data_IF_029464632892
#
_entry.id   IF_029464632892
#
_cell.length_a   1.000
_cell.length_b   1.000
_cell.length_c   1.000
_cell.angle_alpha   90.00
_cell.angle_beta   90.00
_cell.angle_gamma   90.00
#
_symmetry.space_group_name_H-M   'P 1'
#
loop_
_entity.id
_entity.type
_entity.pdbx_description
1 polymer ?
#
# COMPACT_ATOMS: atom_id res chain seq x y z
N UNK A 1 -2.97 2.77 30.65
CA UNK A 1 -2.27 2.32 29.29
C UNK A 1 -3.56 3.00 28.35
N UNK A 2 -2.99 3.65 27.38
CA UNK A 2 -4.25 4.63 26.65
C UNK A 2 -4.40 3.35 25.80
N UNK A 3 -5.86 3.32 25.43
CA UNK A 3 -6.71 2.57 24.23
C UNK A 3 -6.10 2.61 22.55
N UNK A 4 -5.36 1.71 22.18
CA UNK A 4 -5.13 1.20 20.83
C UNK A 4 -6.08 0.60 20.25
N UNK A 5 -7.13 1.44 19.70
CA UNK A 5 -8.36 0.48 18.70
C UNK A 5 -7.54 0.24 17.63
N UNK A 6 -6.89 -1.06 17.86
CA UNK A 6 -6.82 -2.04 16.65
C UNK A 6 -7.98 -1.82 15.36
N UNK A 7 -7.06 -1.33 13.96
CA UNK A 7 -7.85 -1.66 12.53
C UNK A 7 -7.46 -2.83 12.11
N UNK A 8 -6.26 -3.21 11.84
CA UNK A 8 -5.82 -4.62 11.43
C UNK A 8 -4.40 -5.01 11.81
N UNK A 9 -4.49 -6.60 11.53
CA UNK A 9 -3.50 -7.54 11.89
C UNK A 9 -3.19 -7.65 10.46
N UNK A 10 -1.62 -8.13 10.37
CA UNK A 10 -1.20 -8.17 8.87
C UNK A 10 0.03 -9.32 9.86
N UNK A 11 0.16 -10.70 9.24
CA UNK A 11 1.21 -11.53 9.11
C UNK A 11 2.29 -10.69 8.62
N UNK A 12 3.57 -11.06 8.55
CA UNK A 12 4.53 -11.20 7.81
C UNK A 12 4.54 -12.60 6.57
N UNK A 13 4.60 -12.33 5.41
CA UNK A 13 4.47 -13.55 4.70
C UNK A 13 6.05 -14.42 4.53
N UNK A 14 7.19 -13.87 4.76
CA UNK A 14 8.25 -14.39 4.46
C UNK A 14 8.63 -14.53 6.25
N UNK A 15 7.86 -14.04 7.36
CA UNK A 15 8.43 -14.66 8.35
C UNK A 15 7.15 -14.69 9.40
N UNK A 16 6.31 -15.95 9.69
CA UNK A 16 5.18 -16.53 10.38
C UNK A 16 5.17 -15.95 12.25
N UNK A 17 6.22 -15.76 12.28
CA UNK A 17 6.49 -14.95 13.64
C UNK A 17 5.87 -13.74 14.01
N UNK A 18 5.95 -12.71 12.72
CA UNK A 18 6.10 -11.44 12.80
C UNK A 18 4.62 -11.05 12.40
N UNK A 19 4.16 -10.44 12.75
CA UNK A 19 2.72 -8.84 12.87
C UNK A 19 2.77 -7.85 12.81
N UNK A 20 2.34 -7.37 12.02
CA UNK A 20 1.94 -5.67 12.32
C UNK A 20 0.63 -5.58 13.13
N UNK A 21 0.54 -4.70 13.79
CA UNK A 21 -0.95 -4.58 14.42
C UNK A 21 -1.08 -2.69 14.33
N UNK A 22 -1.68 -2.83 13.29
CA UNK A 22 -2.34 -1.67 12.57
C UNK A 22 -3.32 -0.60 13.40
N UNK A 23 -3.00 0.46 14.41
CA UNK A 23 -3.51 0.91 15.14
C UNK A 23 -4.28 2.23 14.07
N UNK A 24 -5.10 3.31 14.31
CA UNK A 24 -5.37 4.22 13.50
C UNK A 24 -4.65 5.49 13.34
N UNK A 25 -3.65 5.41 14.22
CA UNK A 25 -2.58 6.52 14.44
C UNK A 25 -0.66 5.85 14.55
N UNK A 26 -0.75 5.03 14.79
CA UNK A 26 0.56 4.19 15.34
C UNK A 26 0.26 2.84 15.00
N UNK A 27 1.44 1.79 14.89
CA UNK A 27 1.57 0.66 14.65
C UNK A 27 2.33 -0.17 15.35
N UNK A 28 2.35 -1.30 15.74
CA UNK A 28 3.05 -2.02 16.56
C UNK A 28 3.19 -3.26 15.84
N UNK A 29 4.87 -3.35 15.34
CA UNK A 29 5.36 -4.78 15.30
C UNK A 29 5.49 -5.64 16.55
N UNK A 30 5.23 -6.97 16.11
CA UNK A 30 5.65 -8.00 17.30
C UNK A 30 6.01 -8.62 16.57
N UNK A 31 7.08 -9.75 17.54
CA UNK A 31 7.33 -11.24 17.23
C UNK A 31 6.59 -12.29 18.37
N UNK A 32 6.32 -13.23 17.92
CA UNK A 32 5.00 -14.18 18.80
C UNK A 32 5.95 -15.32 18.50
N UNK A 33 6.49 -16.46 19.47
CA UNK A 33 6.80 -17.42 19.28
C UNK A 33 5.66 -18.50 19.06
N UNK A 34 6.10 -20.32 18.82
CA UNK A 34 5.59 -21.11 18.43
C UNK A 34 4.16 -20.93 19.60
N UNK A 35 4.60 -20.85 20.96
CA UNK A 35 3.68 -20.77 22.44
C UNK A 35 3.06 -19.57 22.16
N UNK A 36 2.56 -18.73 21.19
CA UNK A 36 1.78 -18.00 21.18
C UNK A 36 2.56 -16.40 22.17
N UNK A 37 3.45 -16.43 23.01
CA UNK A 37 3.73 -15.07 23.88
C UNK A 37 4.71 -14.60 23.00
N UNK A 38 4.54 -12.84 23.09
CA UNK A 38 5.19 -12.00 22.48
C UNK A 38 6.48 -11.80 23.10
N UNK A 39 7.32 -12.42 22.40
CA UNK A 39 8.57 -12.10 22.29
C UNK A 39 9.51 -10.96 22.34
N UNK A 40 9.07 -10.06 21.33
CA UNK A 40 9.47 -8.82 21.06
C UNK A 40 8.41 -7.56 20.65
N UNK A 41 8.62 -6.23 20.31
CA UNK A 41 7.56 -5.68 20.20
C UNK A 41 8.51 -3.89 19.62
N UNK A 42 8.08 -3.86 18.71
CA UNK A 42 8.66 -2.05 17.75
C UNK A 42 7.30 -1.61 17.84
N UNK A 43 7.22 0.10 18.43
CA UNK A 43 6.15 0.33 18.01
C UNK A 43 7.03 1.75 16.67
N UNK A 44 6.32 1.89 15.87
CA UNK A 44 5.93 2.86 14.92
C UNK A 44 4.75 3.85 15.04
N UNK A 45 5.93 5.23 14.88
CA UNK A 45 4.99 6.91 14.89
C UNK A 45 5.09 7.13 13.34
N UNK A 46 4.04 6.98 12.51
CA UNK A 46 4.32 7.60 11.17
C UNK A 46 4.00 8.68 11.13
N UNK A 47 4.12 9.36 12.15
CA UNK A 47 3.36 10.60 12.27
C UNK A 47 2.61 11.36 11.33
N UNK A 48 1.07 10.86 11.74
CA UNK A 48 0.27 10.86 11.65
C UNK A 48 -0.30 11.96 11.80
N UNK A 49 -0.87 13.05 11.41
CA UNK A 49 -1.40 14.79 11.40
C UNK A 49 -3.02 14.04 12.92
N UNK A 50 -2.87 14.50 14.12
CA UNK A 50 -3.49 14.29 14.86
C UNK A 50 -5.34 14.89 14.90
N UNK A 51 -5.40 15.70 13.63
CA UNK A 51 -6.56 15.99 14.02
C UNK A 51 -7.67 15.30 12.76
N UNK A 52 -7.37 14.52 11.78
CA UNK A 52 -8.02 14.58 10.80
C UNK A 52 -6.93 13.17 9.87
N UNK A 53 -5.92 12.88 9.58
CA UNK A 53 -5.09 12.02 9.24
C UNK A 53 -5.44 10.72 9.38
N UNK A 54 -5.31 9.47 8.87
CA UNK A 54 -5.71 7.92 9.44
C UNK A 54 -4.71 7.82 9.25
N UNK A 55 -3.96 6.00 9.82
CA UNK A 55 -3.68 4.91 8.87
C UNK A 55 -4.53 4.03 7.97
N UNK A 56 -4.76 4.13 6.86
CA UNK A 56 -5.02 3.04 5.83
C UNK A 56 -5.07 1.43 6.20
N UNK A 57 -3.76 1.21 5.81
CA UNK A 57 -3.39 0.25 6.08
C UNK A 57 -1.75 -0.30 6.18
N UNK A 58 -1.17 -1.27 6.99
CA UNK A 58 -0.18 -1.70 6.88
C UNK A 58 -0.01 -2.78 5.76
N UNK A 59 0.94 -3.07 4.94
CA UNK A 59 1.33 -4.01 3.82
C UNK A 59 2.56 -3.89 4.42
N UNK A 60 3.17 -5.53 4.27
CA UNK A 60 4.53 -6.26 3.97
C UNK A 60 5.17 -6.22 2.90
N UNK A 61 6.47 -6.19 2.58
CA UNK A 61 6.95 -6.04 1.62
C UNK A 61 6.95 -7.53 0.97
N UNK A 62 6.52 -7.76 -0.28
CA UNK A 62 6.75 -9.10 -0.28
C UNK A 62 8.24 -9.42 -0.73
N UNK A 63 8.32 -10.77 -0.01
CA UNK A 63 9.60 -11.64 -0.11
C UNK A 63 10.88 -10.85 0.69
N UNK A 64 10.53 -9.76 1.92
CA UNK A 64 11.18 -9.53 2.76
C UNK A 64 11.02 -9.72 4.03
N UNK A 65 11.46 -10.47 5.02
CA UNK A 65 11.02 -10.20 6.52
C UNK A 65 11.31 -9.31 7.99
N UNK A 66 11.26 -7.95 7.33
CA UNK A 66 12.30 -6.60 7.92
C UNK A 66 11.27 -5.30 7.28
N UNK A 67 10.85 -5.62 5.56
CA UNK A 67 10.52 -4.07 5.43
C UNK A 67 9.02 -4.28 5.39
N UNK A 68 8.13 -2.86 6.27
CA UNK A 68 7.16 -2.96 6.33
C UNK A 68 6.50 -1.55 5.58
N UNK A 69 5.49 -1.32 4.73
CA UNK A 69 5.08 -0.25 4.27
C UNK A 69 3.91 0.41 5.43
N UNK A 70 3.83 1.40 5.62
CA UNK A 70 2.19 2.34 6.33
C UNK A 70 2.02 3.09 5.69
N UNK A 71 0.62 3.03 4.95
CA UNK A 71 -0.16 3.74 4.33
C UNK A 71 -1.84 4.56 5.26
N UNK A 72 -0.89 5.53 5.25
CA UNK A 72 -2.14 6.73 5.51
C UNK A 72 -2.70 6.73 4.28
N UNK A 73 -3.84 8.41 4.40
CA UNK A 73 -4.77 8.78 3.67
C UNK A 73 -3.72 9.67 2.63
N UNK A 74 -3.04 10.44 2.91
CA UNK A 74 -2.33 11.38 2.56
C UNK A 74 -0.73 10.97 1.96
N UNK A 75 -0.17 9.53 2.66
CA UNK A 75 1.10 9.44 2.28
C UNK A 75 1.68 7.97 2.37
N UNK A 76 2.70 7.04 2.00
CA UNK A 76 3.02 6.02 2.80
C UNK A 76 4.63 6.47 2.88
N UNK A 77 4.92 5.95 4.07
CA UNK A 77 5.93 5.34 4.76
C UNK A 77 6.68 3.91 4.85
N UNK A 78 7.75 3.73 3.89
CA UNK A 78 8.48 2.17 4.08
C UNK A 78 9.50 2.30 5.16
N UNK A 79 9.88 1.08 6.07
CA UNK A 79 10.37 1.01 6.94
C UNK A 79 11.10 -0.41 6.89
N UNK A 80 12.42 -0.30 6.87
CA UNK A 80 13.13 -1.65 6.76
C UNK A 80 13.39 -1.50 8.08
N UNK A 81 12.53 -2.18 9.05
CA UNK A 81 13.03 -2.18 10.73
C UNK A 81 14.19 -3.69 11.11
N UNK A 82 15.11 -4.10 10.06
CA UNK A 82 16.27 -4.40 10.49
C UNK A 82 17.42 -3.36 10.63
N UNK A 83 16.82 -2.45 10.03
CA UNK A 83 18.05 -1.08 9.89
C UNK A 83 17.69 0.23 11.23
N UNK A 84 16.66 0.20 10.60
CA UNK A 84 15.66 1.61 11.37
C UNK A 84 14.80 1.33 11.68
N UNK A 85 14.05 1.53 12.83
CA UNK A 85 12.37 1.58 13.25
C UNK A 85 11.88 3.28 13.20
N UNK A 86 12.46 3.89 13.92
CA UNK A 86 12.02 5.11 13.77
C UNK A 86 12.36 6.24 12.07
N UNK A 87 13.20 6.07 11.59
CA UNK A 87 13.27 6.81 10.23
C UNK A 87 12.86 5.98 9.12
N UNK A 88 11.73 6.02 8.47
CA UNK A 88 11.38 5.30 6.89
C UNK A 88 12.64 5.27 6.06
N UNK A 89 12.91 4.04 5.40
CA UNK A 89 13.75 4.31 4.34
C UNK A 89 13.40 4.96 3.40
N UNK A 90 11.92 4.91 3.12
CA UNK A 90 11.49 6.07 1.75
C UNK A 90 9.94 6.66 2.54
N UNK A 91 9.59 7.75 1.73
CA UNK A 91 8.65 8.23 2.55
C UNK A 91 7.65 8.95 0.97
N UNK A 92 6.66 8.67 0.60
CA UNK A 92 5.77 8.86 -0.33
C UNK A 92 4.88 9.84 -0.25
N UNK A 93 4.05 11.00 -0.80
CA UNK A 93 3.54 11.80 -0.78
C UNK A 93 2.37 12.15 -1.62
N UNK A 94 1.33 12.06 -1.54
CA UNK A 94 0.21 12.85 -2.48
C UNK A 94 -0.28 14.20 -2.50
N UNK A 95 -0.54 14.95 -3.35
CA UNK A 95 -0.67 16.09 -3.84
C UNK A 95 -2.36 16.71 -3.22
N UNK A 96 -3.51 16.25 -3.68
CA UNK A 96 -4.81 16.80 -3.78
C UNK A 96 -5.60 15.82 -3.21
N UNK A 97 -5.74 14.58 -3.82
CA UNK A 97 -6.44 13.28 -3.25
C UNK A 97 -5.87 12.63 -1.93
N UNK A 98 -6.81 11.99 -1.43
CA UNK A 98 -6.60 10.82 -0.39
C UNK A 98 -6.24 9.46 -0.93
N UNK A 99 -4.66 8.95 -0.62
CA UNK A 99 -5.37 7.46 -0.98
C UNK A 99 -5.96 6.39 0.03
N UNK A 100 -6.91 5.99 -0.99
CA UNK A 100 -7.28 5.24 -0.40
C UNK A 100 -7.37 3.47 -0.36
N UNK A 101 -6.66 3.22 -1.03
CA UNK A 101 -5.84 1.47 -1.12
C UNK A 101 -4.08 1.52 -1.60
N UNK A 102 -3.91 0.49 -1.45
CA UNK A 102 -2.27 0.82 -2.11
C UNK A 102 -1.51 -0.50 -2.40
N UNK A 103 -0.76 -1.51 -2.88
CA UNK A 103 -0.45 -2.79 -3.27
C UNK A 103 1.43 -2.50 -3.89
N UNK A 104 1.96 -3.66 -3.39
CA UNK A 104 3.39 -3.94 -3.97
C UNK A 104 3.10 -4.66 -5.23
N UNK A 105 3.67 -4.19 -6.04
CA UNK A 105 4.21 -4.87 -7.35
C UNK A 105 5.74 -5.42 -7.19
N UNK A 106 5.84 -6.86 -7.16
CA UNK A 106 7.72 -6.63 -7.08
C UNK A 106 7.57 -7.85 -7.96
N UNK A 107 8.52 -7.90 -9.27
CA UNK A 107 9.30 -9.00 -9.94
C UNK A 107 10.79 -8.59 -9.67
N UNK A 108 11.79 -9.87 -10.49
CA UNK A 108 13.02 -9.42 -10.35
C UNK A 108 13.67 -8.47 -10.67
N UNK A 109 13.25 -7.32 -11.22
CA UNK A 109 13.89 -6.60 -11.92
C UNK A 109 13.58 -5.34 -11.00
N UNK A 110 12.29 -5.23 -10.14
CA UNK A 110 12.27 -3.95 -9.71
C UNK A 110 10.52 -3.98 -9.05
N UNK A 111 10.71 -3.24 -7.98
CA UNK A 111 9.62 -3.04 -6.79
C UNK A 111 8.77 -1.51 -6.70
N UNK A 112 7.36 -2.00 -7.31
CA UNK A 112 6.75 -0.83 -7.41
C UNK A 112 5.79 -0.66 -6.44
N UNK A 113 4.73 0.82 -5.89
CA UNK A 113 3.83 0.63 -5.14
C UNK A 113 3.15 1.79 -6.18
N UNK A 114 1.89 0.78 -6.02
CA UNK A 114 0.50 1.47 -6.68
C UNK A 114 -0.55 1.68 -5.63
N UNK A 115 -0.82 2.94 -6.12
CA UNK A 115 -1.87 4.02 -4.81
C UNK A 115 -3.00 4.35 -5.64
N UNK A 116 -4.37 3.73 -5.35
CA UNK A 116 -5.88 3.80 -5.54
C UNK A 116 -5.93 5.20 -4.82
N UNK A 117 -6.30 6.77 -5.67
CA UNK A 117 -6.56 7.72 -4.99
C UNK A 117 -8.25 7.34 -5.11
N UNK A 118 -8.75 8.47 -4.19
CA UNK A 118 -9.89 8.88 -3.39
C UNK A 118 -11.00 9.23 -4.80
N UNK A 119 -10.67 9.49 -5.68
CA UNK A 119 -11.25 9.96 -7.27
C UNK A 119 -10.88 8.99 -7.85
N UNK A 120 -10.40 7.87 -7.62
CA UNK A 120 -10.39 6.89 -8.45
C UNK A 120 -9.04 6.21 -9.84
N UNK A 121 -8.49 7.52 -9.37
CA UNK A 121 -6.97 7.56 -10.29
C UNK A 121 -6.55 6.49 -9.43
N UNK A 122 -5.20 5.76 -10.56
CA UNK A 122 -4.24 4.98 -9.52
C UNK A 122 -2.80 5.80 -10.14
N UNK A 123 -2.29 5.36 -9.38
CA UNK A 123 -0.51 6.36 -9.14
C UNK A 123 0.35 4.83 -9.16
N UNK A 124 1.37 5.45 -9.86
CA UNK A 124 2.45 4.08 -9.81
C UNK A 124 4.29 5.14 -9.34
N UNK A 125 5.14 4.38 -8.10
CA UNK A 125 5.80 4.84 -7.94
C UNK A 125 7.30 3.26 -7.84
N UNK A 126 8.04 3.31 -8.49
CA UNK A 126 9.09 2.52 -8.64
C UNK A 126 9.77 3.38 -7.39
N UNK A 127 10.41 1.77 -6.60
CA UNK A 127 10.78 2.21 -5.28
C UNK A 127 12.67 2.08 -5.72
N UNK A 128 13.18 2.97 -5.83
CA UNK A 128 14.72 3.16 -6.26
C UNK A 128 15.02 4.04 -5.02
N UNK A 129 16.79 4.14 -4.94
CA UNK A 129 17.52 4.87 -4.00
C UNK A 129 17.68 5.75 -4.00
N UNK A 130 16.91 6.65 -5.47
CA UNK A 130 16.61 8.12 -5.83
C UNK A 130 15.48 8.36 -4.74
N UNK A 131 14.63 7.93 -4.55
CA UNK A 131 13.37 7.87 -3.99
C UNK A 131 13.56 7.94 -1.95
N UNK A 132 14.64 7.71 -1.65
CA UNK A 132 15.13 7.60 0.02
C UNK A 132 14.69 8.65 0.38
N UNK A 133 13.40 8.68 1.63
CA UNK A 133 13.14 9.55 2.68
C UNK A 133 14.90 10.45 2.89
N UNK A 134 15.97 10.32 3.12
CA UNK A 134 17.11 10.97 3.70
C UNK A 134 16.93 12.59 3.02
N UNK A 135 16.62 11.99 1.47
CA UNK A 135 16.38 13.17 0.50
C UNK A 135 15.16 13.79 0.74
N UNK A 136 14.50 13.75 1.11
CA UNK A 136 12.90 14.37 1.59
C UNK A 136 11.85 13.48 0.88
N UNK A 137 10.62 13.87 1.26
CA UNK A 137 9.43 13.45 0.25
C UNK A 137 9.37 13.08 -1.04
N UNK A 138 8.86 12.08 -1.52
CA UNK A 138 8.70 11.79 -3.21
C UNK A 138 7.16 12.14 -3.40
N UNK A 139 7.06 12.99 -4.34
CA UNK A 139 5.43 12.85 -4.89
C UNK A 139 4.80 11.72 -5.82
N UNK A 140 4.26 11.22 -5.75
CA UNK A 140 3.48 10.50 -6.56
C UNK A 140 2.95 11.06 -7.81
N UNK A 141 3.76 11.18 -8.86
CA UNK A 141 3.54 12.19 -10.10
C UNK A 141 2.75 11.35 -11.36
N UNK A 142 3.15 10.14 -11.46
CA UNK A 142 3.03 9.38 -12.76
C UNK A 142 1.87 8.33 -13.09
N UNK A 143 1.03 8.49 -13.52
CA UNK A 143 -0.25 8.04 -13.82
C UNK A 143 0.20 6.84 -14.04
N UNK A 144 -0.85 5.56 -13.59
CA UNK A 144 -0.76 4.03 -13.97
C UNK A 144 -2.04 4.01 -14.71
N UNK A 145 -1.33 3.15 -15.66
CA UNK A 145 -2.37 3.47 -17.00
C UNK A 145 -3.31 2.16 -16.93
N UNK A 146 -4.68 2.62 -16.79
CA UNK A 146 -5.53 1.52 -17.08
C UNK A 146 -6.41 2.13 -18.34
N UNK A 147 -7.00 0.76 -18.93
CA UNK A 147 -7.25 0.91 -20.38
C UNK A 147 -8.82 -0.04 -20.85
N UNK A 148 -10.04 0.24 -20.01
CA UNK A 148 -11.08 -0.68 -20.31
C UNK A 148 -12.20 0.49 -20.48
N UNK A 149 -13.01 -0.18 -21.47
CA UNK A 149 -14.45 0.66 -22.00
C UNK A 149 -15.47 0.69 -20.97
N UNK A 150 -14.91 0.03 -19.66
CA UNK A 150 -16.59 0.24 -18.70
C UNK A 150 -16.09 0.99 -17.97
N UNK A 151 -14.74 1.76 -17.95
CA UNK A 151 -13.66 2.28 -16.59
C UNK A 151 -14.20 3.71 -17.29
N UNK A 152 -15.27 4.36 -16.73
CA UNK A 152 -15.06 5.88 -17.70
C UNK A 152 -14.85 7.35 -16.42
N UNK A 153 -14.06 7.89 -16.93
CA UNK A 153 -14.02 9.38 -16.08
C UNK A 153 -15.01 10.68 -16.34
N UNK A 154 -15.67 11.31 -15.30
CA UNK A 154 -15.93 12.17 -15.75
C UNK A 154 -15.66 12.99 -14.82
N UNK A 155 -15.56 14.48 -15.17
CA UNK A 155 -14.79 15.73 -14.42
C UNK A 155 -13.61 15.15 -13.56
N UNK A 156 -12.71 14.31 -13.66
CA UNK A 156 -11.41 13.84 -13.32
C UNK A 156 -11.89 13.50 -11.74
N UNK A 157 -12.87 12.06 -11.55
CA UNK A 157 -13.29 11.06 -11.12
C UNK A 157 -13.58 10.06 -11.92
N UNK A 158 -12.77 8.88 -11.59
CA UNK A 158 -12.96 7.67 -12.37
C UNK A 158 -13.61 6.88 -11.75
N UNK A 159 -15.33 6.15 -12.02
CA UNK A 159 -15.99 5.14 -11.91
C UNK A 159 -16.46 5.79 -10.28
N UNK A 160 -17.13 7.00 -9.83
CA UNK A 160 -17.42 7.47 -8.96
C UNK A 160 -16.10 7.35 -7.43
N UNK A 161 -14.98 6.94 -7.90
CA UNK A 161 -13.90 7.00 -6.98
C UNK A 161 -13.03 5.26 -6.76
N UNK A 162 -12.21 5.39 -6.41
CA UNK A 162 -11.48 4.44 -5.65
C UNK A 162 -11.94 3.44 -4.49
N UNK A 163 -12.31 2.09 -4.78
CA UNK A 163 -12.39 1.44 -3.42
C UNK A 163 -11.23 0.28 -2.79
N UNK A 164 -10.55 -0.34 -3.72
CA UNK A 164 -9.74 -1.19 -3.42
C UNK A 164 -8.90 -1.46 -4.50
N UNK A 165 -7.63 -1.87 -4.37
CA UNK A 165 -6.39 -2.65 -5.35
C UNK A 165 -5.15 -3.16 -4.52
N UNK A 166 -5.08 -4.21 -5.42
CA UNK A 166 -4.44 -5.95 -4.54
C UNK A 166 -3.66 -6.04 -5.69
N UNK A 167 -2.54 -6.57 -5.71
CA UNK A 167 -1.33 -7.42 -6.76
C UNK A 167 -1.51 -8.68 -5.90
N UNK A 168 -1.74 -9.95 -6.54
CA UNK A 168 -1.57 -10.79 -6.39
C UNK A 168 0.05 -11.48 -6.91
N UNK A 169 1.05 -11.50 -5.89
CA UNK A 169 2.29 -11.74 -6.97
C UNK A 169 2.60 -13.52 -6.84
N UNK A 170 1.51 -14.29 -6.87
CA UNK A 170 1.25 -15.78 -7.11
C UNK A 170 0.87 -16.09 -8.40
N UNK A 171 -0.54 -15.00 -8.50
CA UNK A 171 -1.30 -14.91 -9.75
C UNK A 171 -0.38 -14.57 -11.21
N UNK A 172 0.59 -13.26 -10.11
CA UNK A 172 0.53 -12.06 -10.96
C UNK A 172 -0.03 -11.36 -11.74
N UNK A 173 -1.42 -10.67 -10.98
CA UNK A 173 -2.58 -10.44 -11.41
C UNK A 173 -2.46 -9.28 -10.57
N UNK A 174 -2.75 -7.91 -11.08
CA UNK A 174 -3.49 -6.69 -10.27
C UNK A 174 -5.19 -7.09 -10.19
N UNK A 175 -5.57 -6.66 -8.86
CA UNK A 175 -7.22 -7.01 -8.91
C UNK A 175 -7.78 -5.42 -8.11
N UNK A 176 -8.70 -4.51 -8.51
CA UNK A 176 -9.46 -3.31 -8.19
C UNK A 176 -10.59 -3.20 -8.81
N UNK A 177 -11.11 -2.71 -7.58
CA UNK A 177 -12.65 -2.31 -7.76
C UNK A 177 -12.84 -0.70 -7.58
N UNK A 178 -13.84 0.26 -7.94
CA UNK A 178 -14.23 1.10 -8.02
C UNK A 178 -16.07 1.60 -7.16
N UNK A 179 -16.16 2.86 -6.51
CA UNK A 179 -17.29 2.98 -5.81
C UNK A 179 -18.13 2.90 -6.55
N UNK A 180 -18.77 2.62 -7.81
CA UNK A 180 -19.52 2.47 -8.61
C UNK A 180 -20.50 0.99 -8.42
N UNK A 181 -19.36 -0.07 -7.68
CA UNK A 181 -19.22 -1.22 -7.47
C UNK A 181 -18.68 -2.92 -8.98
N UNK A 182 -17.76 -2.13 -9.74
CA UNK A 182 -17.42 -2.46 -11.02
C UNK A 182 -15.76 -2.95 -10.06
N UNK A 183 -15.51 -4.34 -10.62
CA UNK A 183 -14.21 -4.84 -10.24
C UNK A 183 -13.71 -5.46 -11.64
N UNK A 184 -12.64 -5.00 -11.32
CA UNK A 184 -11.41 -5.46 -12.69
C UNK A 184 -10.35 -6.36 -11.93
N UNK A 185 -9.99 -7.31 -12.96
CA UNK A 185 -8.39 -8.29 -13.02
C UNK A 185 -7.80 -7.55 -14.37
N UNK A 186 -6.41 -7.28 -13.86
CA UNK A 186 -5.67 -7.50 -14.89
C UNK A 186 -4.22 -7.97 -14.80
N UNK A 187 -3.51 -8.17 -16.09
CA UNK A 187 -2.13 -8.44 -16.38
C UNK A 187 -1.76 -7.08 -16.29
N UNK A 188 0.04 -7.11 -15.78
CA UNK A 188 0.95 -6.07 -15.90
C UNK A 188 1.55 -6.09 -17.10
N UNK A 189 2.09 -5.06 -17.47
CA UNK A 189 2.94 -5.11 -19.03
C UNK A 189 4.52 -5.09 -18.28
N UNK A 190 5.39 -4.71 -19.33
CA UNK A 190 6.77 -5.23 -18.46
C UNK A 190 7.39 -4.12 -17.78
N UNK A 191 6.79 -2.73 -18.28
CA UNK A 191 7.17 -1.79 -17.05
C UNK A 191 6.86 -1.48 -16.06
N UNK A 192 5.62 -2.51 -15.57
CA UNK A 192 4.65 -2.36 -14.65
C UNK A 192 4.06 -1.09 -14.22
N UNK A 193 4.26 -0.32 -15.49
CA UNK A 193 3.05 0.81 -15.38
C UNK A 193 1.89 1.22 -15.95
N UNK A 194 1.30 0.06 -16.41
CA UNK A 194 0.16 -0.32 -17.42
C UNK A 194 -0.12 -1.54 -16.94
N UNK A 195 -1.56 -1.83 -17.09
CA UNK A 195 -2.35 -2.84 -17.57
C UNK A 195 -2.08 -3.28 -18.69
N UNK A 196 -1.83 -4.65 -19.29
CA UNK A 196 -2.00 -4.95 -20.79
C UNK A 196 -3.34 -6.09 -20.86
N UNK A 197 -3.54 -6.84 -20.46
CA UNK A 197 -5.13 -7.67 -20.35
C UNK A 197 -5.67 -7.08 -19.03
N UNK A 198 -6.84 -6.44 -19.33
CA UNK A 198 -7.77 -6.72 -18.23
C UNK A 198 -9.27 -7.51 -18.69
N UNK A 199 -9.75 -7.62 -17.14
CA UNK A 199 -11.10 -8.05 -17.55
C UNK A 199 -12.37 -7.76 -16.31
N UNK A 200 -12.99 -7.27 -16.30
CA UNK A 200 -14.34 -6.79 -16.00
C UNK A 200 -14.72 -8.26 -15.01
N UNK A 201 -14.94 -7.98 -13.64
CA UNK A 201 -15.41 -9.38 -12.52
C UNK A 201 -16.51 -9.53 -12.50
N UNK A 202 -17.51 -10.55 -13.41
CA UNK A 202 -19.00 -10.06 -13.14
C UNK A 202 -19.22 -10.65 -11.51
N UNK A 203 -19.85 -8.91 -10.81
CA UNK A 203 -20.18 -9.80 -9.35
C UNK A 203 -21.66 -9.83 -9.66
N UNK A 204 -22.12 -11.32 -9.22
CA UNK A 204 -23.61 -11.39 -9.62
C UNK A 204 -24.19 -10.84 -7.88
#
# INVERSE_FOLDING_TARGET
MAPFPVLSLTANNCNGDVLAVCGTKDVQVMSVNAQGYVTSRINLHPSVDTASGYIVKCMWLPGSESTLAIVTDTFIKIYDLSVDSLSPSYYFIVFSEKIRDACFVVTEEATCVLVMMSNGQIFYQQVSSECSASEGPVYFTVDFIVNHPSIQNVDGRVCEGGASIYYSQSLQMLFFSYRNGKSFMATLDGTLSKTNLIVEIPLK
#
